data_IF_203602836622
#
_entry.id   IF_203602836622
#
_cell.length_a   1.000
_cell.length_b   1.000
_cell.length_c   1.000
_cell.angle_alpha   90.00
_cell.angle_beta   90.00
_cell.angle_gamma   90.00
#
_symmetry.space_group_name_H-M   'P 1'
#
loop_
_entity.id
_entity.type
_entity.pdbx_description
1 polymer ?
#
# COMPACT_ATOMS: atom_id res chain seq x y z
N UNK A 1 -2.47 -26.03 10.73
CA UNK A 1 -2.17 -24.36 10.83
C UNK A 1 -1.30 -24.10 9.69
N UNK A 2 -1.21 -22.86 8.86
CA UNK A 2 -0.21 -22.44 8.07
C UNK A 2 0.65 -21.92 8.52
N UNK A 3 1.90 -22.87 8.46
CA UNK A 3 3.00 -21.92 9.10
C UNK A 3 4.16 -21.46 8.00
N UNK A 4 4.76 -20.36 8.57
CA UNK A 4 5.49 -20.07 7.62
C UNK A 4 6.50 -19.69 8.64
N UNK A 5 8.09 -19.19 8.64
CA UNK A 5 8.89 -19.28 8.67
C UNK A 5 9.44 -17.61 9.13
N UNK A 6 10.06 -17.39 10.55
CA UNK A 6 10.26 -15.88 10.78
C UNK A 6 11.37 -15.28 9.61
N UNK A 7 11.16 -14.10 9.98
CA UNK A 7 12.21 -13.53 9.21
C UNK A 7 13.18 -13.12 10.11
N UNK A 8 14.58 -13.24 9.18
CA UNK A 8 15.36 -12.58 10.28
C UNK A 8 15.80 -10.80 10.21
N UNK A 9 16.05 -10.65 8.98
CA UNK A 9 15.90 -8.91 8.90
C UNK A 9 14.88 -8.63 7.75
N UNK A 10 14.20 -7.24 7.93
CA UNK A 10 13.05 -7.03 6.77
C UNK A 10 11.73 -6.50 7.36
N UNK A 11 10.72 -6.58 5.88
CA UNK A 11 9.46 -5.58 6.92
C UNK A 11 8.87 -6.61 6.60
N UNK A 12 7.57 -6.69 7.52
CA UNK A 12 6.43 -7.35 7.37
C UNK A 12 5.31 -6.25 7.41
N UNK A 13 4.48 -6.57 6.25
CA UNK A 13 3.56 -5.35 6.15
C UNK A 13 1.91 -6.74 6.39
N UNK A 14 1.38 -6.03 7.55
CA UNK A 14 0.06 -7.14 7.74
C UNK A 14 -0.91 -6.32 8.19
N UNK A 15 -2.22 -7.05 7.62
CA UNK A 15 -3.39 -6.20 8.06
C UNK A 15 -4.01 -5.81 6.95
N UNK A 16 -3.56 -6.49 5.46
CA UNK A 16 -3.94 -6.07 4.23
C UNK A 16 -5.60 -6.28 4.00
N UNK A 17 -6.35 -5.78 3.62
CA UNK A 17 -7.66 -6.31 3.28
C UNK A 17 -7.51 -7.91 2.36
N UNK A 18 -8.29 -8.72 2.84
CA UNK A 18 -8.11 -9.93 2.35
C UNK A 18 -8.47 -10.09 0.48
N UNK A 19 -7.63 -10.11 -0.41
CA UNK A 19 -7.87 -11.27 -1.96
C UNK A 19 -7.47 -9.26 -2.34
N UNK A 20 -6.64 -8.29 -1.62
CA UNK A 20 -6.28 -7.13 -2.18
C UNK A 20 -4.63 -7.08 -2.15
N UNK A 21 -3.67 -8.01 -1.27
CA UNK A 21 -2.26 -8.24 -1.54
C UNK A 21 -1.26 -8.03 -2.74
N UNK A 22 -2.27 -9.02 -3.79
CA UNK A 22 -1.44 -8.92 -4.97
C UNK A 22 -1.37 -7.81 -6.07
N UNK A 23 -2.15 -7.17 -5.60
CA UNK A 23 -3.07 -5.84 -6.30
C UNK A 23 -1.68 -4.85 -5.88
N UNK A 24 -1.57 -4.57 -4.49
CA UNK A 24 -0.46 -4.23 -4.20
C UNK A 24 0.77 -4.46 -3.98
N UNK A 25 0.99 -5.43 -4.41
CA UNK A 25 2.55 -6.02 -4.98
C UNK A 25 3.16 -4.90 -5.97
N UNK A 26 2.47 -4.60 -6.35
CA UNK A 26 3.10 -4.00 -8.08
C UNK A 26 2.78 -2.48 -7.14
N UNK A 27 1.94 -1.39 -6.38
CA UNK A 27 2.08 -0.26 -6.08
C UNK A 27 3.62 -0.72 -5.06
N UNK A 28 3.90 -1.53 -4.29
CA UNK A 28 4.88 -1.35 -3.66
C UNK A 28 6.41 -1.37 -4.25
N UNK A 29 6.42 -1.36 -5.80
CA UNK A 29 7.55 -1.88 -6.39
C UNK A 29 7.90 -3.80 -6.06
N UNK A 30 7.03 -4.87 -5.51
CA UNK A 30 7.96 -5.76 -5.31
C UNK A 30 7.95 -6.97 -6.53
N UNK A 31 7.00 -6.13 -7.27
CA UNK A 31 7.20 -7.22 -8.79
C UNK A 31 8.30 -7.03 -9.44
N UNK A 32 8.71 -5.90 -9.09
CA UNK A 32 10.19 -5.50 -9.91
C UNK A 32 11.62 -6.03 -9.18
N UNK A 33 11.95 -5.92 -8.15
CA UNK A 33 12.50 -6.76 -7.39
C UNK A 33 12.59 -7.98 -7.75
N UNK A 34 14.17 -8.52 -8.28
CA UNK A 34 14.35 -9.87 -8.31
C UNK A 34 15.75 -10.55 -7.31
N UNK A 35 15.88 -9.73 -6.03
CA UNK A 35 16.75 -10.30 -5.09
C UNK A 35 16.22 -9.89 -3.54
N UNK A 36 15.28 -9.91 -3.62
CA UNK A 36 14.56 -10.27 -1.86
C UNK A 36 13.87 -11.26 -2.38
N UNK A 37 13.89 -12.46 -0.71
CA UNK A 37 12.54 -13.38 -0.52
C UNK A 37 11.45 -12.50 -0.16
N UNK A 38 10.17 -13.22 -0.70
CA UNK A 38 8.72 -12.21 -0.26
C UNK A 38 8.25 -13.49 -0.11
N UNK A 39 7.19 -13.69 0.64
CA UNK A 39 6.40 -14.32 0.97
C UNK A 39 5.04 -13.53 1.33
N UNK A 40 4.25 -13.95 0.72
CA UNK A 40 2.46 -13.54 0.43
C UNK A 40 1.65 -14.87 1.51
N UNK A 41 1.00 -14.06 2.02
CA UNK A 41 -0.23 -15.12 3.31
C UNK A 41 -1.79 -14.35 2.72
N UNK A 42 -2.02 -15.07 1.69
CA UNK A 42 -3.65 -14.55 1.69
C UNK A 42 -4.87 -15.42 2.86
N UNK A 43 -5.47 -14.90 3.02
CA UNK A 43 -6.80 -14.77 3.50
C UNK A 43 -6.21 -15.63 4.88
N UNK A 44 -5.63 -15.14 5.54
CA UNK A 44 -4.61 -15.76 6.78
C UNK A 44 -6.34 -15.49 8.12
N UNK A 45 -6.17 -16.43 9.15
CA UNK A 45 -7.17 -16.03 10.42
C UNK A 45 -6.83 -14.54 10.94
N UNK A 46 -7.79 -14.13 11.08
CA UNK A 46 -7.59 -12.79 12.16
C UNK A 46 -8.69 -12.00 13.25
N UNK A 47 -8.48 -12.12 14.47
CA UNK A 47 -9.39 -12.01 15.11
C UNK A 47 -9.68 -10.46 15.01
N UNK A 48 -8.94 -9.60 14.62
CA UNK A 48 -8.75 -7.99 14.37
C UNK A 48 -9.45 -7.56 13.08
N UNK A 49 -9.77 -8.36 12.54
CA UNK A 49 -10.09 -7.86 11.17
C UNK A 49 -11.92 -7.98 11.08
N UNK A 50 -12.54 -7.28 10.68
CA UNK A 50 -14.20 -7.38 10.38
C UNK A 50 -14.30 -8.50 10.15
N UNK A 51 -13.36 -9.09 8.56
CA UNK A 51 -14.38 -10.40 7.81
C UNK A 51 -12.90 -11.37 8.63
N UNK A 52 -12.64 -11.45 9.76
CA UNK A 52 -12.15 -12.75 10.80
C UNK A 52 -10.80 -12.91 9.69
N UNK A 53 -10.46 -11.67 8.53
CA UNK A 53 -9.17 -12.77 7.29
C UNK A 53 -8.86 -11.33 7.28
N UNK A 54 -7.30 -11.61 6.69
CA UNK A 54 -6.43 -10.80 6.27
C UNK A 54 -5.02 -11.28 5.36
N UNK A 55 -4.72 -10.24 4.75
CA UNK A 55 -3.60 -10.83 3.83
C UNK A 55 -2.17 -10.57 4.59
N UNK A 56 -1.11 -10.88 3.91
CA UNK A 56 0.09 -10.26 4.75
C UNK A 56 1.29 -10.44 4.10
N UNK A 57 2.32 -9.59 3.70
CA UNK A 57 3.63 -9.38 3.20
C UNK A 57 4.44 -9.68 3.96
N UNK A 58 5.65 -10.32 3.82
CA UNK A 58 6.68 -10.83 4.19
C UNK A 58 7.83 -10.24 2.85
N UNK A 59 8.51 -9.28 3.37
CA UNK A 59 9.80 -9.05 2.67
C UNK A 59 11.34 -8.77 3.74
N UNK A 60 12.24 -10.21 2.96
CA UNK A 60 13.45 -9.79 3.50
C UNK A 60 14.72 -9.09 2.95
N UNK A 61 15.54 -9.21 3.73
CA UNK A 61 15.98 -7.93 3.59
C UNK A 61 16.30 -6.73 3.59
N UNK A 62 17.21 -5.92 2.90
CA UNK A 62 16.59 -4.26 3.28
C UNK A 62 15.51 -3.80 2.02
N UNK A 63 14.55 -3.16 2.59
CA UNK A 63 13.01 -3.03 1.96
C UNK A 63 12.98 -1.00 1.86
N UNK A 64 14.70 -0.74 1.86
CA UNK A 64 14.36 0.95 1.41
C UNK A 64 13.87 1.44 0.16
N UNK A 65 13.88 0.11 -0.86
CA UNK A 65 12.64 0.35 -2.06
C UNK A 65 11.39 0.44 -2.27
N UNK A 66 10.62 -0.21 -1.27
CA UNK A 66 9.47 -0.41 -1.16
C UNK A 66 8.91 0.78 -0.92
N UNK A 67 7.67 1.38 -1.91
CA UNK A 67 6.77 2.55 -2.17
C UNK A 67 6.25 2.32 -0.66
N UNK A 68 6.42 2.36 0.85
CA UNK A 68 5.71 2.25 1.68
C UNK A 68 4.18 3.30 2.33
N UNK A 69 4.71 4.21 0.88
CA UNK A 69 3.95 5.78 1.53
C UNK A 69 2.48 5.19 0.51
N UNK A 70 2.21 4.92 -0.49
CA UNK A 70 1.17 4.43 -0.81
C UNK A 70 0.07 3.64 0.27
N UNK A 71 0.81 3.02 0.73
CA UNK A 71 -0.10 1.99 1.78
C UNK A 71 -1.23 2.36 2.55
N UNK A 72 -1.14 3.78 3.14
CA UNK A 72 -2.38 4.20 4.07
C UNK A 72 -3.24 4.78 2.87
N UNK A 73 -3.23 5.09 1.32
CA UNK A 73 -4.07 5.75 0.72
C UNK A 73 -4.96 4.55 0.96
N UNK A 74 -4.57 2.77 0.29
CA UNK A 74 -5.75 2.01 -0.12
C UNK A 74 -6.15 1.22 1.28
N UNK A 75 -5.57 1.01 2.34
CA UNK A 75 -6.30 0.69 3.48
C UNK A 75 -5.54 0.96 4.98
N UNK A 76 -6.66 1.85 5.74
CA UNK A 76 -6.13 2.69 6.83
C UNK A 76 -5.41 1.33 8.09
N UNK A 77 -6.07 0.67 7.85
CA UNK A 77 -5.87 -0.57 8.67
C UNK A 77 -4.50 -1.10 8.64
N UNK A 78 -3.62 -0.83 7.52
CA UNK A 78 -2.28 -1.66 7.34
C UNK A 78 -1.60 -1.22 8.31
N UNK A 79 -0.43 -1.69 9.03
CA UNK A 79 0.82 -1.82 9.67
C UNK A 79 1.68 -2.81 9.25
N UNK A 80 2.89 -1.56 9.27
CA UNK A 80 4.20 -2.09 8.67
C UNK A 80 4.90 -2.15 9.98
N UNK A 81 5.39 -3.49 10.14
CA UNK A 81 6.72 -3.66 11.32
C UNK A 81 7.77 -4.29 10.51
N UNK A 82 9.18 -3.50 11.13
CA UNK A 82 10.00 -4.01 11.06
C UNK A 82 11.08 -4.96 11.41
N UNK A 83 11.52 -6.04 11.53
CA UNK A 83 12.24 -7.04 11.97
C UNK A 83 14.12 -6.85 12.18
N UNK A 84 14.25 -6.49 12.74
CA UNK A 84 15.68 -6.95 13.24
C UNK A 84 16.04 -7.77 14.17
N UNK A 85 17.24 -8.66 13.30
CA UNK A 85 17.77 -10.05 14.01
C UNK A 85 16.72 -10.99 14.76
N UNK A 86 15.16 -11.43 14.13
CA UNK A 86 14.15 -11.90 14.29
C UNK A 86 13.33 -11.11 15.14
N UNK A 87 13.56 -10.35 15.51
CA UNK A 87 12.41 -9.51 16.71
C UNK A 87 11.93 -8.03 16.09
N UNK A 88 10.85 -7.40 16.20
CA UNK A 88 10.20 -6.41 15.95
C UNK A 88 10.61 -5.11 16.83
N UNK A 89 11.51 -4.31 16.11
CA UNK A 89 11.90 -3.00 16.31
C UNK A 89 11.93 -2.01 16.14
N UNK A 90 10.53 -2.05 15.20
CA UNK A 90 9.60 -0.83 15.04
C UNK A 90 8.08 -1.27 14.44
N UNK A 91 7.25 -0.96 15.01
CA UNK A 91 5.70 -0.94 14.63
C UNK A 91 4.80 0.49 14.31
N UNK A 92 4.53 0.72 12.56
CA UNK A 92 3.99 2.37 12.68
C UNK A 92 2.55 1.83 11.48
N UNK A 93 1.71 2.56 11.86
CA UNK A 93 0.52 3.03 10.73
C UNK A 93 0.98 3.63 9.82
N UNK A 94 1.04 3.28 8.58
CA UNK A 94 1.71 4.35 7.52
C UNK A 94 0.48 5.64 7.35
N UNK A 95 1.11 6.70 7.46
CA UNK A 95 0.19 8.60 7.17
C UNK A 95 -0.52 8.28 5.80
N UNK A 96 -1.48 8.70 5.79
CA UNK A 96 -1.63 9.24 3.83
C UNK A 96 -0.47 9.56 3.50
N UNK A 97 0.02 9.58 2.34
CA UNK A 97 0.91 10.30 1.36
C UNK A 97 0.46 12.20 1.32
N UNK A 98 1.61 13.34 1.29
CA UNK A 98 0.63 14.20 1.08
C UNK A 98 0.40 14.06 -0.61
N UNK A 99 0.96 13.29 -1.24
CA UNK A 99 0.93 13.37 -2.94
C UNK A 99 0.93 11.87 -3.73
N UNK A 100 0.03 11.59 -4.39
CA UNK A 100 -0.14 10.65 -4.85
C UNK A 100 0.02 10.87 -6.67
N UNK A 101 0.63 9.60 -6.65
CA UNK A 101 1.78 10.04 -8.18
C UNK A 101 1.00 8.54 -9.09
N UNK A 102 0.07 8.54 -10.18
CA UNK A 102 0.19 7.36 -10.77
C UNK A 102 -0.60 6.48 -9.91
N UNK A 103 -1.19 6.45 -8.95
CA UNK A 103 -1.88 5.69 -7.62
C UNK A 103 -3.30 5.58 -8.31
N UNK A 104 -3.76 6.75 -8.31
CA UNK A 104 -4.90 6.97 -8.82
C UNK A 104 -5.40 7.66 -10.44
N UNK A 105 -6.67 7.32 -11.00
CA UNK A 105 -7.00 8.46 -12.30
C UNK A 105 -8.24 9.40 -11.95
N UNK A 106 -8.06 10.28 -12.57
CA UNK A 106 -8.77 11.57 -12.54
C UNK A 106 -9.85 11.14 -13.37
N UNK A 107 -10.78 11.36 -13.24
CA UNK A 107 -12.11 11.22 -13.47
C UNK A 107 -12.68 12.00 -14.42
N UNK A 108 -12.17 13.32 -14.21
CA UNK A 108 -13.00 14.59 -14.99
C UNK A 108 -12.45 13.90 -16.49
N UNK A 109 -13.43 14.15 -17.29
CA UNK A 109 -13.20 13.49 -18.69
C UNK A 109 -12.18 14.83 -19.55
N UNK A 110 -12.86 15.94 -19.32
CA UNK A 110 -11.77 17.61 -19.67
C UNK A 110 -11.05 17.21 -18.85
N UNK A 111 -10.17 16.83 -17.81
CA UNK A 111 -8.74 17.53 -17.13
C UNK A 111 -7.84 16.88 -18.38
N UNK A 112 -6.76 17.22 -18.28
CA UNK A 112 -5.37 17.27 -19.06
C UNK A 112 -4.82 15.91 -18.86
N UNK A 113 -5.14 15.99 -17.71
CA UNK A 113 -3.82 14.08 -17.15
C UNK A 113 -5.30 12.80 -17.51
N UNK A 114 -6.36 13.56 -17.95
CA UNK A 114 -7.33 12.30 -18.23
C UNK A 114 -7.01 11.88 -19.76
N UNK A 115 -6.79 13.31 -20.77
CA UNK A 115 -6.77 13.64 -22.14
C UNK A 115 -5.53 13.10 -22.99
N UNK A 116 -4.50 13.78 -22.22
CA UNK A 116 -3.05 13.25 -22.84
C UNK A 116 -2.54 12.56 -22.61
N UNK A 117 -1.42 11.47 -23.16
CA UNK A 117 -1.19 9.91 -22.74
C UNK A 117 0.15 10.27 -21.75
N UNK A 118 1.38 11.24 -21.74
CA UNK A 118 2.24 11.56 -21.19
C UNK A 118 1.94 12.47 -20.16
N UNK A 119 0.74 12.48 -19.60
CA UNK A 119 0.79 13.49 -18.21
C UNK A 119 0.66 12.44 -16.86
N UNK A 120 1.23 12.73 -16.15
CA UNK A 120 1.21 11.78 -14.25
C UNK A 120 -0.06 12.21 -14.04
N UNK A 121 -0.96 11.24 -13.45
CA UNK A 121 -1.99 11.45 -12.86
C UNK A 121 -1.53 12.25 -10.87
N UNK A 122 -1.85 12.71 -10.91
CA UNK A 122 -1.18 13.53 -9.74
C UNK A 122 -2.29 14.05 -8.68
N UNK A 123 -2.43 13.90 -7.48
CA UNK A 123 -3.09 14.17 -6.34
C UNK A 123 -2.70 14.55 -5.50
N UNK A 124 -3.08 15.60 -4.42
CA UNK A 124 -2.34 16.35 -3.73
C UNK A 124 -3.06 16.71 -2.31
N UNK A 125 -3.19 16.02 -0.69
CA UNK A 125 -4.43 15.80 0.32
C UNK A 125 -4.05 17.08 0.59
N UNK A 126 -4.99 18.02 0.28
CA UNK A 126 -5.68 19.35 1.02
C UNK A 126 -6.21 18.84 2.50
N UNK A 127 -5.96 20.10 3.20
CA UNK A 127 -6.22 20.55 4.42
C UNK A 127 -7.38 20.04 5.25
N UNK A 128 -8.79 19.61 4.23
CA UNK A 128 -9.71 19.31 4.81
C UNK A 128 -9.87 17.41 4.39
N UNK A 129 -8.53 17.18 4.48
CA UNK A 129 -8.23 15.45 4.63
C UNK A 129 -8.23 14.76 3.18
N UNK A 130 -8.81 15.37 2.14
CA UNK A 130 -8.92 14.80 1.19
C UNK A 130 -8.05 15.42 -0.09
N UNK A 131 -7.99 14.43 -1.13
CA UNK A 131 -7.34 14.31 -2.46
C UNK A 131 -8.05 15.33 -3.28
N UNK A 132 -7.03 16.19 -4.25
CA UNK A 132 -7.91 16.71 -5.14
C UNK A 132 -6.55 16.47 -6.29
N UNK A 133 -7.17 16.13 -7.22
CA UNK A 133 -6.42 16.49 -8.96
C UNK A 133 -5.73 17.89 -8.68
N UNK A 134 -4.18 18.04 -9.29
CA UNK A 134 -3.63 19.15 -9.13
C UNK A 134 -4.00 19.89 -10.29
N UNK A 135 -4.40 19.26 -11.42
CA UNK A 135 -5.04 19.84 -12.93
C UNK A 135 -6.14 20.53 -12.92
N UNK A 136 -7.27 19.96 -12.52
CA UNK A 136 -8.93 20.63 -12.26
C UNK A 136 -9.45 20.71 -10.92
N UNK A 137 -8.08 20.48 -9.96
CA UNK A 137 -8.82 20.69 -8.76
C UNK A 137 -9.95 19.74 -7.98
N UNK A 138 -10.63 18.65 -8.96
CA UNK A 138 -12.01 17.83 -9.04
C UNK A 138 -10.96 17.58 -7.41
N UNK A 139 -11.80 16.91 -6.40
CA UNK A 139 -12.09 15.98 -5.32
C UNK A 139 -11.87 14.28 -6.09
N UNK A 140 -10.78 13.87 -5.51
CA UNK A 140 -10.88 12.54 -5.79
C UNK A 140 -12.08 12.10 -5.29
N UNK A 141 -12.82 11.11 -6.15
CA UNK A 141 -13.91 10.09 -5.44
C UNK A 141 -13.36 8.84 -5.19
N UNK A 142 -13.53 8.36 -4.08
CA UNK A 142 -13.14 7.37 -3.92
C UNK A 142 -14.41 6.52 -3.82
N UNK A 143 -14.45 5.29 -4.54
CA UNK A 143 -15.45 4.43 -4.98
C UNK A 143 -15.78 3.71 -3.25
N UNK A 144 -15.97 3.48 -2.67
CA UNK A 144 -17.07 2.73 -1.67
C UNK A 144 -17.64 1.56 -2.03
N UNK A 145 -15.88 0.13 -3.18
CA UNK A 145 -17.31 -0.81 -3.19
C UNK A 145 -16.46 -1.74 -2.00
#
# INVERSE_FOLDING_TARGET
MLNIDEIQNGIVIDHIKPGTAIGLMDLLGIKGNRTSSVALIQNARSSKSPTGRKDIIKVEGNAAWLKLDVLAYLDPDITVTTIQDGRPVRKEKPQPPRRLVNIVRCRNPRCISTVEEECDQIFELGAGGKYRCVYCEQELQVNKD
#
